data_IF_436427464574
#
_entry.id   IF_436427464574
#
_cell.length_a   1.000
_cell.length_b   1.000
_cell.length_c   1.000
_cell.angle_alpha   90.00
_cell.angle_beta   90.00
_cell.angle_gamma   90.00
#
_symmetry.space_group_name_H-M   'P 1'
#
loop_
_entity.id
_entity.type
_entity.pdbx_description
1 polymer ?
#
# COMPACT_ATOMS: atom_id res chain seq x y z
N UNK A 1 -9.84 -15.55 -16.03
CA UNK A 1 -9.96 -14.19 -14.84
C UNK A 1 -8.38 -14.01 -14.87
N UNK A 2 -7.89 -12.56 -14.92
CA UNK A 2 -6.52 -12.26 -14.60
C UNK A 2 -6.62 -11.13 -13.75
N UNK A 3 -5.71 -10.76 -12.78
CA UNK A 3 -5.32 -9.64 -11.69
C UNK A 3 -4.67 -8.71 -12.25
N UNK A 4 -4.37 -7.74 -12.10
CA UNK A 4 -3.48 -6.69 -12.65
C UNK A 4 -3.22 -6.71 -10.96
N UNK A 5 -1.48 -6.56 -10.84
CA UNK A 5 -0.80 -6.49 -9.46
C UNK A 5 -0.06 -5.19 -9.81
N UNK A 6 0.27 -4.34 -8.77
CA UNK A 6 1.22 -3.27 -8.70
C UNK A 6 1.81 -2.93 -7.30
N UNK A 7 3.50 -3.81 -7.50
CA UNK A 7 4.37 -3.16 -6.47
C UNK A 7 5.18 -1.92 -6.87
N UNK A 8 5.04 -0.90 -5.32
CA UNK A 8 5.19 0.05 -4.86
C UNK A 8 6.22 -0.03 -3.75
N UNK A 9 7.50 0.41 -3.89
CA UNK A 9 8.28 0.78 -2.46
C UNK A 9 8.20 2.03 -2.69
N UNK A 10 8.00 1.98 -0.77
CA UNK A 10 8.08 3.25 -0.30
C UNK A 10 9.84 3.46 0.40
N UNK A 11 10.23 4.85 0.49
CA UNK A 11 11.61 5.05 1.14
C UNK A 11 11.46 6.37 1.85
N UNK A 12 11.36 5.95 3.30
CA UNK A 12 11.11 7.53 4.50
C UNK A 12 12.34 8.21 4.71
N UNK A 13 12.45 9.02 4.98
CA UNK A 13 13.62 9.88 5.46
C UNK A 13 13.83 9.45 7.21
N UNK A 14 13.19 8.79 7.76
CA UNK A 14 13.58 8.48 8.91
C UNK A 14 12.41 7.35 9.33
N UNK A 15 12.83 6.73 10.59
CA UNK A 15 11.90 5.56 11.05
C UNK A 15 10.44 6.41 11.34
N UNK A 16 10.49 7.60 12.33
CA UNK A 16 9.05 8.13 12.46
C UNK A 16 8.70 8.32 11.29
N UNK A 17 8.66 9.24 10.04
CA UNK A 17 7.95 9.12 9.38
C UNK A 17 7.26 8.00 8.67
N UNK A 18 8.18 6.69 8.21
CA UNK A 18 7.37 5.61 8.13
C UNK A 18 6.34 5.30 8.87
N UNK A 19 6.30 5.53 10.26
CA UNK A 19 5.96 4.80 11.10
C UNK A 19 4.44 6.08 11.12
N UNK A 20 4.47 7.23 10.82
CA UNK A 20 3.09 7.81 10.57
C UNK A 20 2.23 7.64 9.16
N UNK A 21 3.50 7.55 8.55
CA UNK A 21 2.61 7.04 7.13
C UNK A 21 1.92 5.94 7.61
N UNK A 22 2.53 4.87 8.27
CA UNK A 22 1.37 3.40 8.55
C UNK A 22 0.63 4.06 9.21
N UNK A 23 0.52 4.42 10.16
CA UNK A 23 -0.95 4.72 11.15
C UNK A 23 -1.54 5.21 9.81
N UNK A 24 -1.64 6.75 9.15
CA UNK A 24 -2.44 7.11 8.62
C UNK A 24 -3.16 6.04 7.44
N UNK A 25 -2.43 4.95 6.92
CA UNK A 25 -2.97 3.99 5.91
C UNK A 25 -3.87 3.47 7.13
N UNK A 26 -3.66 2.84 8.35
CA UNK A 26 -4.54 2.24 8.91
C UNK A 26 -6.10 2.62 9.15
N UNK A 27 -5.83 4.36 8.87
CA UNK A 27 -6.44 5.04 9.80
C UNK A 27 -7.75 4.97 8.60
N UNK A 28 -7.41 5.75 7.85
CA UNK A 28 -8.48 6.66 6.68
C UNK A 28 -8.36 6.11 4.93
N UNK A 29 -7.16 5.92 4.72
CA UNK A 29 -7.13 5.90 3.10
C UNK A 29 -7.27 5.05 2.45
N UNK A 30 -7.54 3.69 3.19
CA UNK A 30 -7.71 2.44 2.52
C UNK A 30 -9.38 2.34 2.08
N UNK A 31 -10.17 3.30 2.70
CA UNK A 31 -11.76 3.41 1.89
C UNK A 31 -11.88 3.68 0.13
N UNK A 32 -10.80 4.52 -0.16
CA UNK A 32 -11.47 4.96 -1.18
C UNK A 32 -10.78 4.55 -2.44
N UNK A 33 -9.58 3.29 -2.56
CA UNK A 33 -9.01 2.34 -3.43
C UNK A 33 -9.91 1.30 -3.87
N UNK A 34 -10.56 0.73 -2.32
CA UNK A 34 -11.31 -0.23 -2.04
C UNK A 34 -12.68 0.04 -3.03
N UNK A 35 -13.44 1.67 -3.03
CA UNK A 35 -14.24 2.02 -3.73
C UNK A 35 -14.11 2.31 -5.17
N UNK A 36 -13.11 2.14 -5.87
CA UNK A 36 -12.60 2.35 -7.17
C UNK A 36 -12.16 0.42 -7.61
N UNK A 37 -12.59 -0.11 -7.00
CA UNK A 37 -12.31 -1.39 -7.06
C UNK A 37 -11.34 -2.16 -6.88
N UNK A 38 -10.20 -1.98 -5.60
CA UNK A 38 -9.20 -2.70 -5.41
C UNK A 38 -9.61 -3.79 -4.90
N UNK A 39 -9.13 -5.09 -5.14
CA UNK A 39 -9.26 -6.31 -4.06
C UNK A 39 -8.62 -6.50 -2.67
N UNK A 40 -7.22 -6.08 -3.11
CA UNK A 40 -6.83 -6.16 -1.96
C UNK A 40 -5.48 -5.36 -1.65
N UNK A 41 -4.68 -5.26 -0.47
CA UNK A 41 -3.89 -4.36 -0.74
C UNK A 41 -3.10 -4.97 0.30
N UNK A 42 -1.65 -5.28 0.19
CA UNK A 42 -0.59 -5.81 1.16
C UNK A 42 0.46 -4.88 1.62
N UNK A 43 0.99 -4.97 2.82
CA UNK A 43 1.96 -4.36 2.75
C UNK A 43 3.13 -5.10 3.50
N UNK A 44 4.44 -4.73 3.36
CA UNK A 44 5.78 -5.77 3.89
C UNK A 44 6.06 -4.55 4.84
N UNK A 45 6.69 -4.71 5.88
CA UNK A 45 7.92 -3.50 6.73
C UNK A 45 9.28 -4.52 6.56
N UNK A 46 10.16 -3.71 5.63
CA UNK A 46 10.98 -4.75 4.77
C UNK A 46 12.05 -3.96 5.65
N UNK A 47 12.32 -2.40 6.02
CA UNK A 47 13.60 -2.26 6.64
C UNK A 47 12.59 -1.19 7.54
N UNK A 48 14.00 -0.09 8.34
CA UNK A 48 13.60 0.45 9.32
C UNK A 48 12.71 1.89 8.49
N UNK A 49 13.33 2.25 7.32
CA UNK A 49 12.63 3.62 6.81
C UNK A 49 12.28 2.78 5.29
N UNK A 50 11.81 1.86 5.05
CA UNK A 50 11.31 1.47 3.71
C UNK A 50 9.94 0.21 3.96
N UNK A 51 8.83 1.00 2.85
CA UNK A 51 7.70 -0.74 3.22
C UNK A 51 7.92 -0.72 1.23
N UNK A 52 6.98 -2.03 1.01
CA UNK A 52 6.56 -2.44 0.19
C UNK A 52 5.42 -2.50 -0.17
N UNK A 53 4.61 -2.16 -0.71
CA UNK A 53 3.54 -2.51 -1.32
C UNK A 53 2.68 -3.08 -1.92
N UNK A 54 1.54 -4.03 -1.99
CA UNK A 54 1.64 -4.43 -3.43
C UNK A 54 -0.64 -4.30 -3.35
N UNK A 55 -0.68 -4.00 -4.62
CA UNK A 55 -2.03 -3.64 -4.87
C UNK A 55 -2.37 -4.38 -6.20
N UNK A 56 -4.04 -5.22 -5.54
CA UNK A 56 -4.23 -6.09 -6.53
C UNK A 56 -5.87 -5.61 -7.14
N UNK A 57 -5.63 -5.19 -8.65
CA UNK A 57 -6.75 -5.18 -8.93
C UNK A 57 -7.88 -6.42 -9.75
N UNK A 58 -8.63 -6.01 -9.65
CA UNK A 58 -10.07 -7.26 -10.54
C UNK A 58 -9.09 -7.22 -12.16
N UNK A 59 -8.29 -6.41 -12.81
CA UNK A 59 -8.17 -6.50 -14.08
C UNK A 59 -7.72 -5.10 -14.44
N UNK A 60 -6.48 -4.63 -15.16
CA UNK A 60 -6.25 -3.55 -15.48
C UNK A 60 -7.22 -2.43 -15.46
N UNK A 61 -6.94 -1.22 -15.24
CA UNK A 61 -7.80 0.12 -15.35
C UNK A 61 -6.66 1.66 -15.95
#
# INVERSE_FOLDING_TARGET
MSYYCRTVKFTFISEFAKKSFISQLNSSVNDVDFERGLIQRIFFDTSENQIVQIFVWPDKF
#
